data_IF_259933139944
#
_entry.id   IF_259933139944
#
_cell.length_a   1.000
_cell.length_b   1.000
_cell.length_c   1.000
_cell.angle_alpha   90.00
_cell.angle_beta   90.00
_cell.angle_gamma   90.00
#
_symmetry.space_group_name_H-M   'P 1'
#
loop_
_entity.id
_entity.type
_entity.pdbx_description
1 polymer ?
#
# COMPACT_ATOMS: atom_id res chain seq x y z
N UNK A 1 -8.88 -15.80 -11.49
CA UNK A 1 -8.06 -16.01 -10.41
C UNK A 1 -7.85 -15.16 -9.18
N UNK A 2 -8.47 -16.10 -7.91
CA UNK A 2 -8.43 -14.89 -6.75
C UNK A 2 -7.57 -13.76 -6.49
N UNK A 3 -6.07 -14.61 -6.92
CA UNK A 3 -5.18 -13.60 -6.97
C UNK A 3 -4.99 -12.49 -7.00
N UNK A 4 -6.03 -11.48 -7.50
CA UNK A 4 -6.05 -10.67 -8.39
C UNK A 4 -6.47 -9.63 -7.57
N UNK A 5 -7.89 -10.37 -6.59
CA UNK A 5 -8.88 -9.73 -6.18
C UNK A 5 -7.75 -9.12 -4.71
N UNK A 6 -7.19 -10.43 -3.92
CA UNK A 6 -6.33 -10.28 -2.75
C UNK A 6 -5.34 -8.81 -3.41
N UNK A 7 -5.32 -8.74 -4.72
CA UNK A 7 -3.83 -7.68 -4.66
C UNK A 7 -4.38 -6.60 -4.54
N UNK A 8 -5.54 -6.49 -5.36
CA UNK A 8 -6.66 -5.44 -5.45
C UNK A 8 -7.14 -4.79 -4.03
N UNK A 9 -7.05 -5.79 -2.76
CA UNK A 9 -7.66 -5.13 -1.66
C UNK A 9 -6.61 -4.93 -0.89
N UNK A 10 -4.99 -5.29 -1.48
CA UNK A 10 -3.76 -5.10 -0.77
C UNK A 10 -3.62 -3.89 -0.55
N UNK A 11 -3.88 -3.41 -2.14
CA UNK A 11 -3.13 -1.62 -2.76
C UNK A 11 -4.52 -0.93 -2.29
N UNK A 12 -5.61 -1.44 -2.12
CA UNK A 12 -6.47 -0.04 -1.69
C UNK A 12 -6.43 -0.12 0.32
N UNK A 13 -5.92 -1.34 0.88
CA UNK A 13 -5.22 -1.29 2.34
C UNK A 13 -4.56 -0.29 2.33
N UNK A 14 -3.61 -0.79 1.58
CA UNK A 14 -2.11 0.10 1.91
C UNK A 14 -2.48 1.85 1.93
N UNK A 15 -3.06 2.02 0.45
CA UNK A 15 -3.28 3.14 0.14
C UNK A 15 -4.46 4.04 1.40
N UNK A 16 -5.18 3.38 2.22
CA UNK A 16 -5.50 3.77 2.65
C UNK A 16 -4.83 4.48 4.13
N UNK A 17 -3.55 3.21 4.17
CA UNK A 17 -2.99 3.58 5.49
C UNK A 17 -2.07 4.81 5.05
N UNK A 18 -1.88 4.56 3.80
CA UNK A 18 -0.87 5.82 3.25
C UNK A 18 -1.20 6.65 3.66
N UNK A 19 -2.03 7.31 3.24
CA UNK A 19 -2.79 8.52 3.31
C UNK A 19 -3.20 8.48 5.29
N UNK A 20 -3.09 8.03 5.80
CA UNK A 20 -3.53 8.01 7.11
C UNK A 20 -2.14 8.28 7.83
N UNK A 21 -0.95 7.90 7.13
CA UNK A 21 0.54 8.09 7.97
C UNK A 21 0.76 9.66 7.01
N UNK A 22 0.19 9.88 6.50
CA UNK A 22 0.61 11.49 5.90
C UNK A 22 0.19 12.29 6.43
N UNK A 23 -1.47 12.01 6.94
CA UNK A 23 -1.90 12.62 7.21
C UNK A 23 -1.53 12.80 9.00
N UNK A 24 -1.31 12.41 9.47
CA UNK A 24 -0.61 12.09 10.85
C UNK A 24 1.29 12.49 10.72
N UNK A 25 1.60 12.91 9.27
CA UNK A 25 2.63 13.50 9.68
C UNK A 25 4.02 12.17 9.42
N UNK A 26 3.41 11.27 9.54
CA UNK A 26 4.02 9.62 10.34
C UNK A 26 5.00 9.70 8.97
N UNK A 27 6.26 9.95 8.49
CA UNK A 27 7.41 9.74 7.36
C UNK A 27 7.38 8.95 7.03
N UNK A 28 7.60 8.01 8.17
CA UNK A 28 8.63 6.93 8.27
C UNK A 28 7.35 5.68 8.07
N UNK A 29 6.23 5.49 8.19
CA UNK A 29 5.18 4.74 8.11
C UNK A 29 4.99 5.01 6.34
N UNK A 30 4.49 6.02 5.62
CA UNK A 30 4.40 6.49 4.96
C UNK A 30 5.66 6.03 3.89
N UNK A 31 6.63 5.78 4.46
CA UNK A 31 8.03 5.29 3.23
C UNK A 31 7.54 4.03 3.20
N UNK A 32 7.36 2.84 4.46
CA UNK A 32 6.96 1.89 4.18
C UNK A 32 6.06 1.06 3.38
N UNK A 33 5.06 2.00 3.44
CA UNK A 33 3.57 1.62 2.81
C UNK A 33 3.90 1.78 1.38
N UNK A 34 4.84 2.95 1.04
CA UNK A 34 4.99 2.95 -0.37
C UNK A 34 6.21 1.73 -0.82
N UNK A 35 6.66 1.24 -0.02
CA UNK A 35 7.62 0.37 -0.77
C UNK A 35 6.56 -0.62 -1.10
N UNK A 36 6.05 -1.32 0.15
CA UNK A 36 4.96 -2.27 -0.35
C UNK A 36 4.30 -2.15 -1.06
N UNK A 37 3.24 -0.81 -1.53
CA UNK A 37 2.81 -0.75 -2.58
C UNK A 37 3.19 -1.27 -3.81
N UNK A 38 5.12 -0.32 -4.06
CA UNK A 38 5.82 -0.89 -4.81
C UNK A 38 6.10 -2.32 -5.26
N UNK A 39 6.52 -2.74 -4.37
CA UNK A 39 6.45 -4.46 -4.31
C UNK A 39 5.60 -5.34 -5.45
N UNK A 40 4.46 -4.50 -4.83
CA UNK A 40 2.25 -5.05 -5.34
C UNK A 40 2.54 -5.08 -6.63
N UNK A 41 2.83 -3.95 -6.97
CA UNK A 41 2.67 -3.13 -8.49
C UNK A 41 3.82 -3.72 -9.50
N UNK A 42 4.84 -4.11 -9.04
CA UNK A 42 5.41 -5.03 -9.61
C UNK A 42 5.39 -6.13 -9.52
N UNK A 43 5.13 -6.78 -8.94
CA UNK A 43 4.96 -7.86 -9.60
C UNK A 43 3.79 -9.03 -10.34
N UNK A 44 3.00 -7.66 -10.77
CA UNK A 44 2.28 -7.66 -11.69
C UNK A 44 2.62 -7.68 -12.80
#
# INVERSE_FOLDING_TARGET
>A
MPQRDDTIEAIKRLDALLEYAVMHGDEEEAERIREELRKLTDEV
#
